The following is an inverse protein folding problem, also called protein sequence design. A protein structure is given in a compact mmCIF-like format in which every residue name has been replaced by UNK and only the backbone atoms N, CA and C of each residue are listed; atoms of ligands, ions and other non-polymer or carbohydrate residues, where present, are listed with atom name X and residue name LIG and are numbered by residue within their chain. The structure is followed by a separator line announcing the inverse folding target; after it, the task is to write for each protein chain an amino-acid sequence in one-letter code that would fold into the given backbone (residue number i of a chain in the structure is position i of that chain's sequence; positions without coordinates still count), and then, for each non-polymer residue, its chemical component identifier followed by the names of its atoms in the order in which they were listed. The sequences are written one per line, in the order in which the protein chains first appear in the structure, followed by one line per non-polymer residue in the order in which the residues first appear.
data_IF_588739861201
#
_entry.id   IF_588739861201
#
_cell.length_a   1.000
_cell.length_b   1.000
_cell.length_c   1.000
_cell.angle_alpha   90.00
_cell.angle_beta   90.00
_cell.angle_gamma   90.00
#
_symmetry.space_group_name_H-M   'P 1'
#
loop_
_entity.id
_entity.type
_entity.pdbx_description
1 polymer ?
#
# COMPACT_ATOMS: atom_id res chain seq x y z
N UNK A 1 -18.63 14.83 -17.20
CA UNK A 1 -18.22 14.07 -16.41
C UNK A 1 -16.58 14.57 -16.32
N UNK A 2 -15.93 14.62 -17.47
CA UNK A 2 -14.27 15.14 -17.82
C UNK A 2 -13.86 16.15 -16.72
N UNK A 3 -14.54 16.59 -15.98
CA UNK A 3 -14.37 17.65 -15.38
C UNK A 3 -14.25 17.76 -13.75
N UNK A 4 -14.95 16.67 -12.95
CA UNK A 4 -15.40 16.53 -12.35
C UNK A 4 -14.38 15.63 -11.16
N UNK A 5 -13.21 14.84 -11.92
CA UNK A 5 -12.09 14.16 -11.73
C UNK A 5 -10.97 15.02 -11.54
N UNK A 6 -10.96 16.10 -11.78
CA UNK A 6 -9.50 17.08 -11.33
C UNK A 6 -10.22 18.11 -10.26
N UNK A 7 -11.22 17.94 -10.16
CA UNK A 7 -11.59 18.95 -9.14
C UNK A 7 -11.52 18.20 -7.63
N UNK A 8 -11.59 16.61 -8.06
CA UNK A 8 -11.55 15.37 -7.17
C UNK A 8 -10.30 15.64 -6.02
N UNK A 9 -9.06 15.88 -7.09
CA UNK A 9 -8.16 15.84 -7.11
C UNK A 9 -7.35 16.69 -6.10
N UNK A 10 -8.08 18.02 -6.76
CA UNK A 10 -7.59 19.10 -6.00
C UNK A 10 -7.89 19.32 -4.71
N UNK A 11 -9.00 18.91 -4.41
CA UNK A 11 -10.23 19.06 -3.10
C UNK A 11 -9.27 17.39 -2.17
N UNK A 12 -8.60 16.53 -2.43
CA UNK A 12 -8.27 15.72 -1.58
C UNK A 12 -6.62 16.03 -1.55
N UNK A 13 -6.00 16.81 -2.26
CA UNK A 13 -4.84 17.19 -2.33
C UNK A 13 -4.70 18.29 -1.47
N UNK A 14 -5.75 19.69 -1.30
CA UNK A 14 -5.81 20.83 -0.74
C UNK A 14 -6.13 20.17 0.76
N UNK A 15 -7.09 19.21 1.07
CA UNK A 15 -7.56 18.85 2.59
C UNK A 15 -6.35 17.98 3.16
N UNK A 16 -5.13 17.01 2.47
CA UNK A 16 -3.80 16.54 3.01
C UNK A 16 -3.18 17.39 3.07
N UNK A 17 -3.49 18.42 2.19
CA UNK A 17 -2.12 19.27 2.55
C UNK A 17 -2.28 20.19 3.90
N UNK A 18 -3.71 20.80 3.68
CA UNK A 18 -4.29 21.12 5.73
C UNK A 18 -3.99 20.13 6.82
N UNK A 19 -4.79 18.74 6.50
CA UNK A 19 -3.84 17.85 7.53
C UNK A 19 -2.72 17.52 8.13
N UNK A 20 -1.44 17.59 6.73
CA UNK A 20 -0.43 18.02 6.97
C UNK A 20 0.53 18.82 7.96
N UNK A 21 -0.22 20.06 7.82
CA UNK A 21 0.03 21.22 8.47
C UNK A 21 -0.79 21.64 9.72
N UNK A 22 -1.95 20.41 9.73
CA UNK A 22 -3.06 21.01 10.99
C UNK A 22 -2.48 20.45 12.26
N UNK A 23 -3.14 20.12 13.25
CA UNK A 23 -2.92 19.59 14.41
C UNK A 23 -3.90 18.32 14.67
N UNK A 24 -3.83 17.80 15.66
CA UNK A 24 -4.28 16.38 15.82
C UNK A 24 -5.64 16.16 15.40
N UNK A 25 -6.60 17.12 15.78
CA UNK A 25 -8.02 17.66 15.27
C UNK A 25 -8.34 17.72 13.97
N UNK A 26 -7.34 18.45 13.08
CA UNK A 26 -7.23 18.89 11.63
C UNK A 26 -7.11 17.34 10.76
N UNK A 27 -5.82 16.68 11.47
CA UNK A 27 -5.63 15.44 11.07
C UNK A 27 -7.57 13.82 11.04
N UNK A 28 -7.72 14.59 12.26
CA UNK A 28 -9.20 13.52 12.60
C UNK A 28 -10.47 14.04 11.43
N UNK A 29 -10.67 15.29 11.44
CA UNK A 29 -11.22 15.76 10.34
C UNK A 29 -10.99 15.26 9.15
N UNK A 30 -9.79 15.56 8.24
CA UNK A 30 -9.33 14.83 6.89
C UNK A 30 -9.84 13.45 7.02
N UNK A 31 -9.73 12.56 7.88
CA UNK A 31 -9.93 10.89 7.55
C UNK A 31 -11.52 10.55 7.87
N UNK A 32 -12.11 11.75 8.48
CA UNK A 32 -13.46 11.69 8.42
C UNK A 32 -14.10 12.18 7.28
N UNK A 33 -13.79 13.13 6.50
CA UNK A 33 -14.03 13.18 5.25
C UNK A 33 -13.57 12.79 4.30
N UNK A 34 -12.37 12.21 4.07
CA UNK A 34 -12.17 10.90 3.39
C UNK A 34 -12.68 9.82 3.20
N UNK A 35 -13.41 9.47 4.41
CA UNK A 35 -14.49 8.32 4.61
C UNK A 35 -15.49 8.58 4.12
N UNK A 36 -16.24 9.90 4.48
CA UNK A 36 -17.72 10.24 4.15
C UNK A 36 -17.56 10.53 2.49
N UNK A 37 -16.12 10.80 1.58
CA UNK A 37 -16.01 10.74 0.42
C UNK A 37 -15.89 9.47 -0.11
N UNK A 38 -15.36 8.73 0.39
CA UNK A 38 -15.35 7.59 -0.14
C UNK A 38 -17.00 7.01 0.02
N UNK A 39 -17.36 6.83 0.78
CA UNK A 39 -18.91 6.39 1.03
C UNK A 39 -20.03 7.31 -0.03
N UNK A 40 -19.80 8.35 -0.36
CA UNK A 40 -20.26 8.99 -1.48
C UNK A 40 -19.74 8.54 -2.75
N UNK A 41 -18.37 8.35 -2.85
CA UNK A 41 -18.10 7.86 -3.82
C UNK A 41 -18.77 6.14 -4.71
N UNK A 42 -18.82 5.28 -3.43
CA UNK A 42 -19.56 4.29 -3.82
C UNK A 42 -20.91 4.18 -4.01
N UNK A 43 -21.56 5.28 -3.33
CA UNK A 43 -22.99 5.47 -3.84
C UNK A 43 -22.95 6.05 -5.65
N UNK A 44 -22.42 6.75 -5.57
CA UNK A 44 -22.37 7.88 -6.85
C UNK A 44 -21.68 7.06 -7.81
N UNK A 45 -20.51 6.16 -7.56
CA UNK A 45 -20.19 5.62 -9.15
C UNK A 45 -20.37 3.77 -8.79
N UNK A 46 -20.64 3.57 -7.61
CA UNK A 46 -21.31 1.97 -7.65
C UNK A 46 -19.65 1.40 -7.41
N UNK A 47 -19.75 0.24 -7.46
CA UNK A 47 -18.70 -0.80 -7.34
C UNK A 47 -17.18 -0.48 -7.95
N UNK A 48 -17.02 0.50 -9.01
CA UNK A 48 -15.43 1.03 -9.02
C UNK A 48 -14.84 1.68 -7.99
N UNK A 49 -15.57 2.42 -7.55
CA UNK A 49 -14.62 2.95 -6.05
C UNK A 49 -14.45 1.74 -5.01
N UNK A 50 -15.01 0.91 -4.77
CA UNK A 50 -14.59 -0.73 -4.19
C UNK A 50 -13.08 -1.66 -5.23
N UNK A 51 -13.42 -1.60 -6.01
CA UNK A 51 -12.59 -2.27 -7.39
C UNK A 51 -11.16 -1.97 -6.99
N UNK A 52 -11.02 -0.70 -7.18
CA UNK A 52 -9.34 0.01 -7.04
C UNK A 52 -9.40 0.34 -6.20
N UNK A 53 -9.53 0.04 -4.85
CA UNK A 53 -8.44 -0.26 -3.71
C UNK A 53 -8.19 -1.81 -3.29
N UNK A 54 -9.28 -2.45 -3.92
CA UNK A 54 -9.17 -3.66 -3.45
C UNK A 54 -7.98 -4.65 -4.74
N UNK A 55 -8.26 -3.61 -6.05
CA UNK A 55 -7.09 -4.42 -7.03
C UNK A 55 -6.01 -3.77 -6.45
N UNK A 56 -5.64 -2.69 -5.84
CA UNK A 56 -4.34 -2.24 -5.39
C UNK A 56 -4.01 -2.70 -4.33
N UNK A 57 -4.67 -3.07 -3.22
CA UNK A 57 -3.98 -4.18 -1.84
C UNK A 57 -3.91 -5.69 -2.54
N UNK A 58 -4.65 -6.18 -3.58
CA UNK A 58 -4.23 -7.15 -4.15
C UNK A 58 -2.77 -7.28 -5.25
N UNK A 59 -2.66 -6.14 -5.58
CA UNK A 59 -1.25 -5.86 -6.11
C UNK A 59 0.10 -5.78 -5.23
N UNK A 60 -0.29 -4.94 -3.79
CA UNK A 60 0.86 -4.63 -3.19
C UNK A 60 0.68 -6.20 -2.07
N UNK A 61 -0.13 -6.91 -2.15
CA UNK A 61 0.01 -8.54 -1.39
C UNK A 61 1.14 -9.29 -2.19
N UNK A 62 0.23 -9.22 -3.41
CA UNK A 62 1.37 -9.68 -4.60
C UNK A 62 3.06 -9.42 -4.31
N UNK A 63 3.10 -8.35 -4.88
CA UNK A 63 4.27 -7.69 -4.66
C UNK A 63 5.48 -7.85 -2.96
N UNK A 64 4.29 -7.71 -2.01
CA UNK A 64 4.86 -7.81 -0.56
C UNK A 64 5.46 -9.41 -0.74
N UNK A 65 4.64 -10.69 -1.27
CA UNK A 65 4.94 -11.85 -1.02
C UNK A 65 6.11 -12.13 -2.17
N UNK A 66 5.93 -11.46 -3.32
CA UNK A 66 7.75 -11.47 -4.21
C UNK A 66 8.71 -11.40 -3.28
N UNK A 67 8.52 -10.31 -2.63
CA UNK A 67 9.83 -9.30 -1.99
C UNK A 67 10.31 -10.47 -1.49
N UNK A 68 9.04 -11.32 -0.22
CA UNK A 68 9.50 -11.78 1.00
C UNK A 68 10.21 -13.69 0.14
N UNK A 69 9.79 -14.20 -0.86
CA UNK A 69 9.96 -15.17 -1.57
C UNK A 69 11.74 -14.54 -1.94
N UNK A 70 11.71 -13.36 -3.16
CA UNK A 70 13.28 -13.34 -3.42
C UNK A 70 14.23 -13.13 -2.47
N UNK A 71 13.81 -12.38 -1.61
CA UNK A 71 15.11 -12.24 -0.09
C UNK A 71 14.96 -13.46 0.31
N UNK A 72 14.77 -14.18 0.84
CA UNK A 72 14.61 -16.34 0.91
C UNK A 72 15.82 -16.53 -0.21
N UNK A 73 15.68 -16.59 -1.22
CA UNK A 73 16.60 -17.16 -2.30
C UNK A 73 17.24 -16.03 -2.86
N UNK A 74 17.97 -15.03 -2.29
CA UNK A 74 19.21 -14.61 -1.88
C UNK A 74 20.58 -14.80 -0.79
N UNK A 75 19.55 -16.06 0.24
CA UNK A 75 20.60 -16.90 0.97
C UNK A 75 21.10 -17.84 0.04
N UNK A 76 22.59 -17.53 0.12
CA UNK A 76 23.65 -18.07 -1.34
C UNK A 76 23.66 -19.84 -0.31
N UNK A 77 22.90 -20.81 -0.89
CA UNK A 77 23.34 -22.27 -0.67
C UNK A 77 25.31 -22.59 -0.77
N UNK A 78 25.89 -21.54 -0.75
CA UNK A 78 27.33 -21.42 -0.85
C UNK A 78 27.38 -21.25 0.56
N UNK A 79 26.57 -20.84 1.29
CA UNK A 79 26.81 -20.76 2.88
C UNK A 79 26.49 -21.72 3.08
N UNK A 80 25.73 -22.82 3.19
CA UNK A 80 25.29 -23.99 3.83
C UNK A 80 26.07 -25.27 3.12
N UNK A 81 27.17 -24.76 1.84
CA UNK A 81 27.75 -26.56 1.28
C UNK A 81 29.27 -25.96 1.87
N UNK A 82 29.50 -24.61 2.72
CA UNK A 82 31.04 -24.60 3.29
C UNK A 82 30.27 -24.77 4.77
N UNK A 83 29.16 -25.24 5.91
CA UNK A 83 28.94 -25.86 6.65
C UNK A 83 29.09 -27.08 6.94
N UNK A 84 28.76 -27.58 6.02
CA UNK A 84 28.71 -29.49 5.54
C UNK A 84 30.09 -29.86 5.47
N UNK A 85 30.70 -29.35 4.48
CA UNK A 85 32.31 -29.45 3.96
C UNK A 85 33.32 -29.73 5.30
N UNK A 86 33.01 -28.40 6.27
CA UNK A 86 33.82 -28.39 7.06
C UNK A 86 33.58 -29.76 8.52
N UNK A 87 32.03 -29.65 8.53
CA UNK A 87 32.15 -30.71 9.43
C UNK A 87 32.77 -32.55 9.49
N UNK A 88 32.60 -32.53 7.56
CA UNK A 88 33.73 -34.08 7.53
C UNK A 88 34.93 -34.06 7.31
N UNK A 89 35.41 -33.37 7.80
CA UNK A 89 36.85 -32.67 8.31
C UNK A 89 37.30 -32.61 9.59
N UNK A 90 36.12 -32.94 10.36
CA UNK A 90 36.33 -32.69 11.79
C UNK A 90 35.81 -34.25 12.43
N UNK A 91 36.16 -35.51 11.24
CA UNK A 91 36.21 -36.72 11.83
C UNK A 91 36.84 -37.60 11.11
#
# INVERSE_FOLDING_TARGET
MALAIPAYLAIIGFLGWCAWRGGETEKLMFVVNLALLWISAIWLFGYPALIGPAVLAAASYLLFLVILTSSDLKVPVAATRRADARQDTDL
#
